data_IF_131837249412
#
_entry.id   IF_131837249412
#
_cell.length_a   1.000
_cell.length_b   1.000
_cell.length_c   1.000
_cell.angle_alpha   90.00
_cell.angle_beta   90.00
_cell.angle_gamma   90.00
#
_symmetry.space_group_name_H-M   'P 1'
#
loop_
_entity.id
_entity.type
_entity.pdbx_description
1 polymer ?
#
# COMPACT_ATOMS: atom_id res chain seq x y z
N UNK A 1 10.38 -6.50 49.23
CA UNK A 1 9.37 -6.44 48.27
C UNK A 1 9.23 -5.75 47.62
N UNK A 2 9.34 -4.64 47.55
CA UNK A 2 9.64 -3.45 46.55
C UNK A 2 10.51 -3.81 44.85
N UNK A 3 11.36 -4.54 45.14
CA UNK A 3 11.73 -5.07 44.06
C UNK A 3 11.29 -6.21 43.25
N UNK A 4 10.18 -6.97 43.75
CA UNK A 4 9.50 -7.80 43.03
C UNK A 4 8.47 -7.18 42.48
N UNK A 5 7.62 -5.98 42.84
CA UNK A 5 6.56 -5.45 42.73
C UNK A 5 7.05 -4.57 41.53
N UNK A 6 8.43 -4.10 41.56
CA UNK A 6 8.62 -3.11 40.43
C UNK A 6 8.80 -4.27 38.94
N UNK A 7 9.60 -5.22 39.51
CA UNK A 7 9.81 -6.73 38.11
C UNK A 7 8.41 -6.99 37.40
N UNK A 8 7.03 -7.39 38.32
CA UNK A 8 6.16 -7.43 37.94
C UNK A 8 5.47 -6.58 36.91
N UNK A 9 5.76 -5.03 37.55
CA UNK A 9 4.84 -3.99 36.57
C UNK A 9 6.15 -3.58 35.40
N UNK A 10 7.05 -3.81 35.36
CA UNK A 10 7.86 -3.72 34.18
C UNK A 10 7.51 -4.74 33.25
N UNK A 11 7.15 -5.98 33.68
CA UNK A 11 6.56 -7.20 32.74
C UNK A 11 5.68 -6.91 32.56
N UNK A 12 4.59 -6.24 33.03
CA UNK A 12 2.99 -6.02 32.52
C UNK A 12 3.18 -5.08 31.51
N UNK A 13 4.33 -3.84 31.45
CA UNK A 13 4.60 -2.61 30.74
C UNK A 13 4.74 -3.61 29.32
N UNK A 14 5.75 -4.30 29.41
CA UNK A 14 6.45 -5.09 28.33
C UNK A 14 5.60 -5.62 27.47
N UNK A 15 4.22 -6.41 28.16
CA UNK A 15 3.57 -7.49 27.69
C UNK A 15 2.25 -6.33 27.07
N UNK A 16 2.37 -5.32 27.23
CA UNK A 16 1.07 -4.12 27.16
C UNK A 16 1.74 -3.76 25.24
N UNK A 17 3.06 -3.57 25.64
CA UNK A 17 3.69 -2.64 24.56
C UNK A 17 3.57 -3.90 23.27
N UNK A 18 3.69 -4.95 23.41
CA UNK A 18 3.82 -6.59 22.56
C UNK A 18 2.42 -6.35 21.83
N UNK A 19 1.32 -6.16 23.03
CA UNK A 19 -0.08 -6.17 22.09
C UNK A 19 -1.03 -5.31 21.29
N UNK A 20 -0.09 -4.35 21.47
CA UNK A 20 -0.30 -2.87 20.77
C UNK A 20 0.65 -2.60 19.29
N UNK A 21 1.51 -3.34 19.01
CA UNK A 21 1.91 -3.68 18.10
C UNK A 21 1.34 -4.27 16.83
N UNK A 22 0.19 -5.26 16.44
CA UNK A 22 -0.39 -6.01 15.40
C UNK A 22 -1.43 -4.51 15.22
N UNK A 23 -1.49 -3.85 15.96
CA UNK A 23 -2.47 -2.98 15.74
C UNK A 23 -2.53 -1.74 14.26
N UNK A 24 -1.08 -1.42 14.00
CA UNK A 24 -0.88 -0.61 12.74
C UNK A 24 -0.62 -1.38 11.74
N UNK A 25 -0.16 -2.50 11.65
CA UNK A 25 0.13 -3.32 10.41
C UNK A 25 -1.15 -3.15 9.58
N UNK A 26 -2.56 -3.45 10.43
CA UNK A 26 -3.93 -3.73 9.55
C UNK A 26 -4.01 -1.90 8.59
N UNK A 27 -3.99 -1.02 9.60
CA UNK A 27 -4.13 0.15 9.31
C UNK A 27 -3.72 0.83 7.77
N UNK A 28 -1.95 0.16 7.77
CA UNK A 28 -1.36 0.24 6.31
C UNK A 28 -2.03 -0.49 5.54
N UNK A 29 -2.09 -1.69 5.36
CA UNK A 29 -2.78 -2.54 4.35
C UNK A 29 -4.13 -1.68 3.45
N UNK A 30 -4.88 -1.61 4.56
CA UNK A 30 -6.73 -0.95 4.03
C UNK A 30 -5.80 0.16 2.71
N UNK A 31 -4.71 1.22 3.47
CA UNK A 31 -4.15 2.41 2.57
C UNK A 31 -3.22 1.60 1.38
N UNK A 32 -2.70 1.01 1.52
CA UNK A 32 -2.08 0.17 0.22
C UNK A 32 -2.94 -0.32 -0.82
N UNK A 33 -3.87 -1.11 -0.07
CA UNK A 33 -5.37 -1.43 -0.85
C UNK A 33 -5.77 -0.82 -1.65
N UNK A 34 -6.20 0.34 -1.17
CA UNK A 34 -7.28 1.51 -1.89
C UNK A 34 -6.38 2.33 -2.80
N UNK A 35 -4.76 2.19 -2.85
CA UNK A 35 -3.73 2.74 -3.68
C UNK A 35 -3.73 2.06 -4.89
N UNK A 36 -3.73 0.53 -4.07
CA UNK A 36 -3.60 -0.09 -6.05
C UNK A 36 -4.66 -0.35 -6.69
N UNK A 37 -6.40 -0.20 -5.85
CA UNK A 37 -7.04 -0.03 -6.64
C UNK A 37 -7.32 0.62 -7.33
N UNK A 38 -6.78 2.14 -7.15
CA UNK A 38 -6.83 3.72 -7.37
C UNK A 38 -5.69 3.41 -8.81
N UNK A 39 -4.54 2.65 -8.79
CA UNK A 39 -3.97 2.40 -9.61
C UNK A 39 -4.25 1.51 -10.87
N UNK A 40 -4.62 0.73 -10.31
CA UNK A 40 -5.23 -0.88 -11.66
C UNK A 40 -6.37 0.02 -12.22
N UNK A 41 -7.20 1.01 -11.30
CA UNK A 41 -8.26 1.98 -12.41
C UNK A 41 -8.11 2.91 -13.39
N UNK A 42 -6.79 3.39 -13.15
CA UNK A 42 -5.49 4.08 -14.05
C UNK A 42 -5.11 2.80 -15.30
N UNK A 43 -5.19 2.16 -14.58
CA UNK A 43 -4.08 1.17 -16.11
C UNK A 43 -5.44 0.93 -17.08
N UNK A 44 -6.51 0.34 -16.35
CA UNK A 44 -7.92 0.11 -17.44
C UNK A 44 -8.21 0.72 -18.08
N UNK A 45 -8.22 2.20 -17.75
CA UNK A 45 -8.52 3.44 -18.42
C UNK A 45 -8.08 4.03 -18.99
N UNK A 46 -6.62 3.52 -19.05
CA UNK A 46 -5.26 3.75 -20.57
C UNK A 46 -5.60 2.95 -21.59
N UNK A 47 -5.55 1.55 -20.80
CA UNK A 47 -5.76 0.40 -22.03
C UNK A 47 -6.78 0.44 -22.57
N UNK A 48 -8.29 0.88 -21.87
CA UNK A 48 -9.41 1.17 -23.07
C UNK A 48 -9.33 2.53 -24.03
N UNK A 49 -8.67 2.98 -23.58
CA UNK A 49 -8.41 3.67 -24.63
C UNK A 49 -7.32 3.64 -25.44
N UNK A 50 -6.37 2.96 -25.17
CA UNK A 50 -5.58 2.15 -26.36
C UNK A 50 -6.39 0.97 -27.47
N UNK A 51 -7.47 0.57 -26.85
CA UNK A 51 -8.83 -0.44 -27.89
C UNK A 51 -8.92 0.87 -29.06
N UNK A 52 -9.32 2.30 -28.91
CA UNK A 52 -9.78 2.69 -29.90
C UNK A 52 -8.47 3.44 -30.95
N UNK A 53 -8.75 3.83 -32.19
CA UNK A 53 -7.95 4.06 -32.98
C UNK A 53 -7.01 5.32 -32.67
N UNK A 54 -5.93 5.51 -32.35
CA UNK A 54 -5.04 6.65 -31.80
C UNK A 54 -3.69 6.99 -32.48
N UNK A 55 -3.11 8.45 -32.54
CA UNK A 55 -2.80 8.45 -33.00
C UNK A 55 -0.90 7.95 -32.90
N UNK A 56 -0.01 8.13 -33.20
CA UNK A 56 1.64 7.55 -32.90
C UNK A 56 1.67 7.91 -31.60
N UNK A 57 1.80 9.29 -31.68
CA UNK A 57 1.89 10.47 -30.70
C UNK A 57 1.04 10.15 -29.50
N UNK A 58 -0.08 9.61 -29.47
CA UNK A 58 -0.81 9.05 -28.79
C UNK A 58 -0.22 7.88 -27.78
N UNK A 59 0.15 7.05 -28.62
CA UNK A 59 0.57 5.97 -28.06
C UNK A 59 1.54 6.01 -27.61
N UNK A 60 2.85 6.83 -27.74
CA UNK A 60 4.08 7.10 -27.22
C UNK A 60 3.44 7.38 -26.00
N UNK A 61 2.68 8.47 -25.73
CA UNK A 61 2.19 9.04 -24.22
C UNK A 61 1.25 7.91 -23.14
N UNK A 62 0.42 7.55 -24.40
CA UNK A 62 0.08 6.13 -23.51
C UNK A 62 0.56 5.05 -22.91
N UNK A 63 1.71 4.40 -23.73
CA UNK A 63 2.94 3.57 -23.23
C UNK A 63 3.71 3.96 -22.21
N UNK A 64 4.04 5.56 -22.12
CA UNK A 64 5.34 6.27 -21.21
C UNK A 64 4.26 6.06 -19.93
N UNK A 65 2.86 6.51 -19.83
CA UNK A 65 1.61 6.50 -19.34
C UNK A 65 1.50 5.02 -17.99
N UNK A 66 1.55 4.13 -18.79
CA UNK A 66 1.43 2.93 -18.45
C UNK A 66 2.65 2.20 -17.92
N UNK A 67 3.91 1.94 -18.30
CA UNK A 67 5.07 2.22 -17.49
C UNK A 67 5.44 2.74 -15.82
N UNK A 68 4.79 4.27 -16.14
CA UNK A 68 4.84 4.69 -14.60
C UNK A 68 3.44 4.04 -13.52
N UNK A 69 2.70 3.85 -14.68
CA UNK A 69 1.12 3.06 -13.53
C UNK A 69 1.46 1.82 -12.90
N UNK A 70 2.35 0.68 -13.68
CA UNK A 70 2.71 -0.40 -13.51
C UNK A 70 3.98 -0.37 -12.71
N UNK A 71 4.74 0.61 -12.58
CA UNK A 71 5.70 0.85 -11.46
C UNK A 71 5.42 1.20 -10.24
N UNK A 72 4.05 1.99 -10.27
CA UNK A 72 3.68 2.61 -9.16
C UNK A 72 2.56 1.61 -8.26
N UNK A 73 1.94 0.44 -9.47
CA UNK A 73 1.19 -0.68 -8.89
C UNK A 73 1.95 -2.24 -7.89
N UNK A 74 3.23 -1.81 -8.37
CA UNK A 74 4.41 -2.81 -7.89
C UNK A 74 4.64 -1.83 -6.21
N UNK A 75 4.48 -0.76 -5.99
CA UNK A 75 4.62 -0.55 -4.57
C UNK A 75 3.41 -0.37 -3.95
N UNK A 76 2.63 -0.60 -4.65
CA UNK A 76 0.99 -0.43 -3.69
C UNK A 76 0.46 -2.04 -3.81
N UNK A 77 0.42 -2.56 -4.69
CA UNK A 77 -0.28 -4.02 -5.17
C UNK A 77 0.52 -5.27 -4.47
N UNK A 78 1.97 -5.29 -4.64
CA UNK A 78 2.96 -6.23 -4.09
C UNK A 78 3.39 -5.85 -2.63
#
# INVERSE_FOLDING_TARGET
MLNTFLRTLVCLLVFLLLMLAPLQADAAKKDKAKQCKKVQNKITAIQKKMRSPYTTKQGVRYHKTLNKLYKEAFSYCH
#
